data_IF_146125187703
#
_entry.id   IF_146125187703
#
_cell.length_a   1.000
_cell.length_b   1.000
_cell.length_c   1.000
_cell.angle_alpha   90.00
_cell.angle_beta   90.00
_cell.angle_gamma   90.00
#
_symmetry.space_group_name_H-M   'P 1'
#
loop_
_entity.id
_entity.type
_entity.pdbx_description
1 polymer ?
#
# COMPACT_ATOMS: atom_id res chain seq x y z
N UNK A 1 10.03 15.43 6.20
CA UNK A 1 9.04 14.51 5.69
C UNK A 1 9.45 13.09 5.36
N UNK A 2 9.84 12.04 5.63
CA UNK A 2 10.26 10.72 5.01
C UNK A 2 9.27 10.14 4.28
N UNK A 3 9.62 10.09 2.86
CA UNK A 3 8.85 8.84 1.96
C UNK A 3 9.10 7.89 1.63
N UNK A 4 8.10 7.11 1.92
CA UNK A 4 7.62 5.58 1.61
C UNK A 4 7.31 4.81 0.24
N UNK A 5 7.70 4.15 -0.60
CA UNK A 5 6.78 3.39 -1.66
C UNK A 5 6.06 2.49 -1.57
N UNK A 6 4.93 2.41 -1.89
CA UNK A 6 4.43 0.87 -1.71
C UNK A 6 4.13 0.61 -3.06
N UNK A 7 3.79 -0.69 -3.63
CA UNK A 7 3.01 -1.16 -4.26
C UNK A 7 2.73 -2.35 -4.23
N UNK A 8 1.31 -3.11 -4.92
CA UNK A 8 0.75 -4.51 -5.04
C UNK A 8 1.16 -5.15 -6.76
N UNK A 9 1.35 -6.12 -6.89
CA UNK A 9 1.50 -6.31 -8.04
C UNK A 9 0.98 -7.96 -7.82
N UNK A 10 0.13 -8.27 -8.97
CA UNK A 10 -0.85 -9.37 -9.38
C UNK A 10 -0.57 -10.36 -10.70
N UNK A 11 -0.40 -10.79 -10.58
CA UNK A 11 0.08 -12.15 -12.47
C UNK A 11 -1.72 -12.50 -12.10
N UNK A 12 -2.19 -12.67 -13.73
CA UNK A 12 -3.67 -13.66 -13.66
C UNK A 12 -4.47 -12.62 -12.97
N UNK A 13 -4.68 -11.69 -13.00
CA UNK A 13 -5.87 -11.01 -11.76
C UNK A 13 -7.17 -11.26 -12.43
N UNK A 14 -8.29 -11.81 -11.28
CA UNK A 14 -8.84 -12.65 -12.06
C UNK A 14 -9.48 -13.73 -12.31
N UNK A 15 -8.41 -14.53 -12.58
CA UNK A 15 -8.30 -16.30 -12.86
C UNK A 15 -7.77 -17.32 -12.30
N UNK A 16 -8.03 -17.96 -12.27
CA UNK A 16 -7.32 -19.33 -11.52
C UNK A 16 -5.92 -19.51 -11.47
N UNK A 17 -5.21 -19.82 -10.53
CA UNK A 17 -4.17 -19.15 -10.58
C UNK A 17 -3.08 -18.50 -10.30
N UNK A 18 -4.01 -17.05 -10.22
CA UNK A 18 -3.81 -15.86 -9.47
C UNK A 18 -2.40 -15.80 -8.77
N UNK A 19 -1.15 -14.83 -8.38
CA UNK A 19 -0.43 -14.77 -7.51
C UNK A 19 -0.34 -13.36 -7.33
N UNK A 20 -0.40 -13.13 -6.16
CA UNK A 20 -0.15 -11.59 -6.05
C UNK A 20 1.03 -11.53 -4.77
N UNK A 21 1.69 -10.05 -4.89
CA UNK A 21 2.70 -9.37 -4.28
C UNK A 21 2.94 -8.32 -4.00
N UNK A 22 3.44 -8.25 -2.62
CA UNK A 22 3.54 -6.53 -2.32
C UNK A 22 5.17 -6.14 -2.43
N UNK A 23 5.75 -4.97 -2.38
CA UNK A 23 6.55 -4.19 -2.63
C UNK A 23 6.89 -3.13 -1.59
N UNK A 24 7.78 -3.20 -0.91
CA UNK A 24 7.64 -1.71 -0.35
C UNK A 24 9.39 -1.29 -0.27
N UNK A 25 9.47 0.42 -0.77
CA UNK A 25 10.61 0.72 -1.08
C UNK A 25 11.26 1.77 -0.34
N UNK A 26 12.10 1.56 0.88
CA UNK A 26 12.60 2.88 2.09
C UNK A 26 13.73 3.50 1.01
N UNK A 27 14.32 3.00 0.45
CA UNK A 27 15.99 3.47 -0.26
C UNK A 27 16.54 2.72 -1.14
N UNK A 28 17.51 2.66 -1.45
CA UNK A 28 18.29 2.13 -2.15
C UNK A 28 19.43 1.34 -0.86
N UNK A 29 19.42 -0.19 -1.68
CA UNK A 29 20.08 -0.96 -0.05
C UNK A 29 19.44 -0.71 1.06
N UNK A 30 17.91 -0.40 1.16
CA UNK A 30 17.76 -0.36 2.93
C UNK A 30 17.02 -1.57 2.93
N UNK A 31 18.19 -1.95 4.29
CA UNK A 31 17.31 -3.33 4.96
C UNK A 31 15.63 -3.71 5.54
N UNK A 32 14.70 -3.03 5.10
CA UNK A 32 13.76 -2.19 5.65
C UNK A 32 12.81 -2.49 3.92
N UNK A 33 13.66 -2.54 2.92
CA UNK A 33 12.77 -3.01 1.80
C UNK A 33 12.02 -4.34 1.64
N UNK A 34 10.96 -4.36 1.62
CA UNK A 34 9.95 -5.43 1.17
C UNK A 34 9.97 -6.31 -0.44
N UNK A 35 10.07 -7.13 -0.69
CA UNK A 35 9.70 -7.90 -1.39
C UNK A 35 8.87 -8.77 -1.60
N UNK A 36 7.48 -9.53 -1.27
CA UNK A 36 6.66 -10.36 -0.34
C UNK A 36 5.33 -10.91 -1.18
N UNK A 37 5.25 -12.42 -1.04
CA UNK A 37 4.14 -13.01 -1.99
C UNK A 37 2.98 -12.65 -0.74
N UNK A 38 1.80 -12.07 -0.74
CA UNK A 38 0.92 -12.21 0.10
C UNK A 38 0.08 -13.43 0.12
N UNK A 39 -0.40 -14.03 1.64
CA UNK A 39 -1.24 -14.91 1.22
C UNK A 39 -2.73 -14.89 1.00
N UNK A 40 -3.42 -15.80 1.47
CA UNK A 40 -5.12 -15.64 1.18
C UNK A 40 -5.40 -15.18 -0.29
N UNK A 41 -6.58 -14.35 -0.57
CA UNK A 41 -6.96 -14.42 -1.83
C UNK A 41 -6.00 -13.26 -2.24
N UNK A 42 -5.52 -13.97 -3.71
CA UNK A 42 -4.68 -12.95 -4.47
C UNK A 42 -5.31 -12.00 -5.78
N UNK A 43 -5.76 -10.72 -5.38
CA UNK A 43 -6.22 -10.02 -6.41
C UNK A 43 -4.71 -8.86 -6.77
N UNK A 44 -4.99 -7.83 -6.82
CA UNK A 44 -4.23 -6.49 -7.06
C UNK A 44 -4.68 -5.74 -6.15
N UNK A 45 -5.98 -5.18 -6.39
CA UNK A 45 -6.62 -4.45 -4.45
C UNK A 45 -5.98 -5.24 -3.26
N UNK A 46 -5.81 -6.37 -3.37
CA UNK A 46 -5.85 -6.88 -1.64
C UNK A 46 -4.31 -6.99 -1.56
N UNK A 47 -3.33 -7.27 -2.81
CA UNK A 47 -1.29 -6.61 -3.23
C UNK A 47 -1.68 -5.27 -2.69
N UNK A 48 -2.13 -4.57 -3.27
CA UNK A 48 -2.06 -2.41 -3.18
C UNK A 48 -2.46 -2.37 -1.50
N UNK A 49 -3.75 -2.96 -1.00
CA UNK A 49 -3.70 -2.57 0.62
C UNK A 49 -3.11 -3.31 1.40
N UNK A 50 -2.62 -4.84 1.05
CA UNK A 50 -1.54 -5.21 1.68
C UNK A 50 0.06 -4.54 1.99
N UNK A 51 0.75 -3.98 0.83
CA UNK A 51 1.47 -3.30 1.09
C UNK A 51 1.68 -2.27 2.12
N UNK A 52 0.07 -1.52 2.39
CA UNK A 52 0.24 -0.73 3.11
C UNK A 52 -0.37 -0.85 4.65
N UNK A 53 -0.78 -1.75 4.61
CA UNK A 53 -0.84 -2.18 6.14
C UNK A 53 0.43 -3.44 6.65
N UNK A 54 0.91 -3.65 5.58
CA UNK A 54 2.61 -4.51 5.98
C UNK A 54 3.65 -3.53 6.45
N UNK A 55 3.30 -2.72 5.57
CA UNK A 55 4.31 -1.17 6.23
C UNK A 55 3.71 -0.62 7.28
N UNK A 56 2.80 -0.68 7.98
CA UNK A 56 2.34 0.06 9.17
C UNK A 56 3.17 -0.81 10.16
N UNK A 57 3.56 -2.08 10.17
CA UNK A 57 4.29 -2.82 11.05
C UNK A 57 5.61 -2.79 11.01
N UNK A 58 6.20 -2.11 10.45
CA UNK A 58 7.59 -1.70 10.33
C UNK A 58 7.43 -0.45 10.68
N UNK A 59 7.00 0.58 10.76
CA UNK A 59 6.76 1.90 10.65
C UNK A 59 5.79 2.12 12.02
N UNK A 60 5.29 1.65 12.79
CA UNK A 60 4.14 1.60 13.91
C UNK A 60 4.76 2.88 14.71
N UNK A 61 5.88 2.73 15.35
CA UNK A 61 6.98 3.72 16.41
C UNK A 61 7.04 4.86 15.53
N UNK A 62 7.10 4.75 14.48
CA UNK A 62 7.57 6.55 14.30
C UNK A 62 6.15 6.86 13.76
N UNK A 63 5.20 5.86 13.21
CA UNK A 63 3.67 6.87 13.24
C UNK A 63 3.32 7.29 14.58
N UNK A 64 3.54 6.08 16.05
CA UNK A 64 3.20 6.25 17.30
C UNK A 64 3.90 7.59 17.93
N UNK A 65 5.16 8.26 17.06
CA UNK A 65 5.72 9.44 17.77
C UNK A 65 5.51 10.64 16.92
N UNK A 66 4.52 10.54 16.19
CA UNK A 66 3.82 11.49 15.56
C UNK A 66 4.94 12.02 14.36
N UNK A 67 5.84 11.30 13.75
CA UNK A 67 6.59 11.78 12.73
C UNK A 67 5.77 11.70 11.12
N UNK A 68 6.12 12.97 10.32
CA UNK A 68 5.48 13.33 9.42
C UNK A 68 6.23 12.43 8.10
N UNK A 69 5.40 11.43 7.89
CA UNK A 69 5.73 9.65 7.07
C UNK A 69 4.97 10.75 5.70
N UNK A 70 5.27 10.31 4.02
CA UNK A 70 4.84 10.12 2.99
C UNK A 70 4.67 8.95 2.58
N UNK A 71 3.80 8.46 2.36
CA UNK A 71 3.35 6.97 1.33
C UNK A 71 3.02 7.43 0.04
N UNK A 72 3.91 6.91 -0.68
CA UNK A 72 3.27 7.16 -2.63
C UNK A 72 3.14 5.86 -2.58
N UNK A 73 2.25 5.88 -3.54
CA UNK A 73 1.78 4.77 -4.29
C UNK A 73 0.85 5.32 -5.64
N UNK A 74 0.87 4.58 -6.36
CA UNK A 74 0.17 4.87 -8.18
C UNK A 74 -1.17 4.10 -7.66
N UNK A 75 -1.24 3.38 -6.24
CA UNK A 75 -3.13 2.84 -6.03
C UNK A 75 -3.88 3.91 -5.44
N UNK A 76 -4.64 4.58 -6.39
CA UNK A 76 -5.49 5.36 -5.73
C UNK A 76 -6.89 4.37 -5.28
N UNK A 77 -6.97 3.12 -5.35
CA UNK A 77 -8.01 2.07 -4.08
C UNK A 77 -7.16 2.08 -2.64
N UNK A 78 -5.93 2.10 -2.69
CA UNK A 78 -5.51 2.17 -1.21
C UNK A 78 -5.38 3.19 -0.50
N UNK A 79 -5.16 4.40 -1.35
CA UNK A 79 -5.27 5.73 -0.90
C UNK A 79 -6.66 6.19 -0.16
N UNK A 80 -7.59 5.43 -1.15
CA UNK A 80 -9.08 5.50 -0.32
C UNK A 80 -9.54 4.97 0.54
N UNK A 81 -9.10 3.48 0.53
CA UNK A 81 -9.37 2.66 1.67
C UNK A 81 -8.80 3.41 3.06
N UNK A 82 -7.83 4.26 2.94
CA UNK A 82 -6.77 4.83 4.08
C UNK A 82 -7.73 6.65 4.59
N UNK A 83 -8.32 6.44 3.48
CA UNK A 83 -8.82 7.95 3.79
C UNK A 83 -10.36 8.56 3.47
N UNK A 84 -10.53 8.58 1.98
CA UNK A 84 -11.93 8.91 2.11
C UNK A 84 -13.30 7.81 1.96
N UNK A 85 -12.92 6.99 1.44
CA UNK A 85 -13.46 5.88 1.25
C UNK A 85 -13.66 4.84 2.63
N UNK A 86 -12.65 4.71 3.14
CA UNK A 86 -12.71 4.37 4.47
C UNK A 86 -13.51 5.50 5.48
N UNK A 87 -13.25 6.78 5.53
CA UNK A 87 -14.04 7.37 6.59
C UNK A 87 -15.51 7.30 6.20
N UNK A 88 -16.00 7.29 5.01
CA UNK A 88 -17.37 6.93 4.62
C UNK A 88 -17.81 5.75 5.00
N UNK A 89 -17.50 4.84 5.20
CA UNK A 89 -17.44 3.48 5.67
C UNK A 89 -17.96 3.65 7.55
N UNK A 90 -16.91 4.58 7.52
CA UNK A 90 -16.94 4.29 9.21
C UNK A 90 -17.91 5.28 9.56
N UNK A 91 -18.24 6.06 9.24
CA UNK A 91 -19.09 7.13 9.46
C UNK A 91 -20.87 6.59 9.20
N UNK A 92 -20.43 5.49 8.61
CA UNK A 92 -22.00 4.11 8.62
C UNK A 92 -22.10 3.02 9.49
N UNK A 93 -20.43 3.41 10.37
CA UNK A 93 -20.58 2.09 11.17
C UNK A 93 -20.15 0.52 10.83
N UNK A 94 -19.55 0.62 9.31
CA UNK A 94 -19.44 -0.77 8.41
C UNK A 94 -20.75 -1.43 8.15
N UNK A 95 -21.53 -0.86 8.15
CA UNK A 95 -22.59 -1.56 8.28
C UNK A 95 -23.17 -2.46 6.56
N UNK A 96 -22.24 -1.32 5.59
CA UNK A 96 -22.73 -2.10 4.16
C UNK A 96 -21.29 -3.24 3.78
N UNK A 97 -22.27 -3.87 3.32
CA UNK A 97 -21.08 -5.21 2.63
C UNK A 97 -20.27 -4.76 1.24
N UNK A 98 -19.03 -4.58 1.81
CA UNK A 98 -17.49 -4.25 0.81
C UNK A 98 -16.59 -5.15 0.26
N UNK A 99 -16.02 -5.86 -0.21
CA UNK A 99 -15.26 -5.96 -0.66
C UNK A 99 -13.95 -6.06 0.16
N UNK A 100 -13.24 -7.24 0.51
CA UNK A 100 -12.21 -6.51 1.49
C UNK A 100 -12.20 -5.91 2.74
N UNK A 101 -13.56 -5.88 3.56
CA UNK A 101 -14.27 -5.18 4.31
C UNK A 101 -12.80 -5.00 5.79
N UNK A 102 -12.78 -6.36 6.06
CA UNK A 102 -11.92 -6.20 7.06
C UNK A 102 -10.51 -5.82 6.93
N UNK A 103 -9.72 -5.44 5.86
CA UNK A 103 -8.70 -4.94 5.97
C UNK A 103 -8.96 -3.45 4.96
N UNK A 104 -10.06 -3.65 4.71
CA UNK A 104 -10.57 -1.55 4.28
C UNK A 104 -10.40 -0.47 6.05
N UNK A 105 -11.30 -1.34 7.07
CA UNK A 105 -11.52 -1.07 8.02
C UNK A 105 -10.12 -1.08 8.95
N UNK A 106 -9.37 -2.21 8.94
CA UNK A 106 -7.89 -1.89 10.19
C UNK A 106 -7.29 -1.11 9.00
N UNK A 107 -7.08 -0.70 7.57
CA UNK A 107 -6.24 0.09 6.82
C UNK A 107 -7.15 1.78 7.88
N UNK A 108 -7.97 1.65 7.39
CA UNK A 108 -8.47 3.30 7.71
C UNK A 108 -8.18 3.23 9.39
N UNK A 109 -8.56 2.59 10.09
CA UNK A 109 -8.30 2.64 11.98
C UNK A 109 -6.92 2.88 12.07
N UNK A 110 -5.96 2.19 11.58
CA UNK A 110 -4.63 1.99 11.65
C UNK A 110 -3.93 3.79 11.26
N UNK A 111 -4.21 4.39 10.24
CA UNK A 111 -3.89 5.56 9.53
C UNK A 111 -4.67 6.55 10.12
N UNK A 112 -5.76 6.55 10.40
CA UNK A 112 -7.11 7.83 10.72
C UNK A 112 -6.14 8.63 11.98
N UNK A 113 -6.18 9.82 11.58
CA UNK A 113 -5.64 10.76 12.66
C UNK A 113 -4.12 10.84 12.71
N UNK A 114 -3.23 10.19 12.43
CA UNK A 114 -1.90 9.95 12.16
C UNK A 114 -1.28 11.19 11.06
N UNK A 115 0.02 11.62 11.61
CA UNK A 115 0.48 12.39 10.65
C UNK A 115 1.17 11.89 9.27
N UNK A 116 0.46 10.60 9.05
CA UNK A 116 0.37 9.92 8.03
C UNK A 116 -0.07 10.61 6.34
N UNK A 117 0.58 11.03 5.36
CA UNK A 117 0.07 11.55 4.06
C UNK A 117 0.40 10.36 2.86
N UNK A 118 -0.71 10.79 2.39
CA UNK A 118 -0.85 9.52 1.28
C UNK A 118 -0.74 10.37 -0.30
N UNK A 119 0.28 9.80 -0.68
CA UNK A 119 0.72 10.73 -2.13
C UNK A 119 0.75 9.95 -3.11
N UNK A 120 -0.42 10.42 -4.44
CA UNK A 120 -0.64 9.54 -5.20
C UNK A 120 0.36 10.04 -6.45
N UNK A 121 0.70 8.99 -7.07
CA UNK A 121 1.83 9.23 -8.37
C UNK A 121 1.32 8.20 -9.85
N UNK A 122 1.60 8.89 -10.63
CA UNK A 122 1.33 7.72 -11.84
C UNK A 122 2.41 6.53 -12.06
N UNK A 123 1.82 5.71 -12.72
CA UNK A 123 2.60 4.01 -12.54
C UNK A 123 3.29 4.46 -14.14
N UNK A 124 4.40 3.98 -14.09
CA UNK A 124 4.91 3.81 -15.74
C UNK A 124 5.04 5.18 -16.50
N UNK A 125 5.48 6.11 -15.86
CA UNK A 125 5.55 7.25 -17.02
C UNK A 125 6.85 7.16 -17.42
N UNK A 126 7.68 6.46 -17.07
CA UNK A 126 9.22 7.00 -17.39
C UNK A 126 9.66 8.34 -17.12
N UNK A 127 9.10 8.60 -15.84
CA UNK A 127 9.69 9.95 -15.36
C UNK A 127 10.97 9.67 -14.49
N UNK A 128 11.76 10.68 -14.31
CA UNK A 128 13.30 10.66 -13.29
C UNK A 128 13.17 11.73 -12.03
N UNK A 129 11.72 11.91 -11.37
CA UNK A 129 11.56 12.68 -10.52
C UNK A 129 12.00 11.73 -9.01
N UNK A 130 11.80 11.81 -8.19
CA UNK A 130 11.82 11.35 -7.04
C UNK A 130 11.03 10.59 -7.01
N UNK A 131 9.76 10.33 -7.18
CA UNK A 131 8.84 9.88 -6.74
C UNK A 131 8.09 8.99 -7.38
N UNK A 132 8.62 8.80 -8.46
CA UNK A 132 8.25 8.42 -10.17
C UNK A 132 9.56 7.08 -9.72
N UNK A 133 10.64 7.26 -9.42
CA UNK A 133 11.68 6.59 -9.44
C UNK A 133 11.55 5.34 -7.89
N UNK A 134 11.02 5.98 -6.94
CA UNK A 134 10.44 5.54 -5.93
C UNK A 134 9.39 4.57 -6.36
N UNK A 135 8.19 4.41 -6.79
CA UNK A 135 7.10 4.02 -7.35
C UNK A 135 7.55 2.98 -8.21
N UNK A 136 8.71 2.95 -8.97
CA UNK A 136 9.01 2.40 -9.82
C UNK A 136 10.09 1.08 -9.05
N UNK A 137 10.81 1.67 -8.28
CA UNK A 137 11.63 0.02 -7.41
C UNK A 137 10.29 -0.12 -6.39
N UNK A 138 9.20 0.20 -6.08
CA UNK A 138 8.66 -0.46 -4.95
C UNK A 138 7.62 -1.68 -6.11
N UNK A 139 7.19 -1.16 -7.29
CA UNK A 139 6.69 -2.29 -8.52
C UNK A 139 7.94 -3.14 -8.68
N UNK A 140 9.25 -3.05 -8.94
CA UNK A 140 10.30 -4.33 -9.43
C UNK A 140 9.92 -4.66 -8.26
N UNK A 141 10.31 -4.10 -6.85
CA UNK A 141 9.82 -5.64 -5.45
C UNK A 141 8.96 -5.91 -5.01
N UNK A 142 7.80 -5.67 -6.01
CA UNK A 142 6.38 -6.12 -5.91
C UNK A 142 6.49 -7.58 -7.07
N UNK A 143 6.72 -6.77 -8.45
CA UNK A 143 6.86 -7.82 -9.16
C UNK A 143 7.68 -8.96 -9.17
N UNK A 144 8.99 -8.77 -8.40
CA UNK A 144 10.17 -10.08 -8.18
C UNK A 144 9.71 -10.85 -7.41
N UNK A 145 8.44 -10.32 -6.14
CA UNK A 145 7.81 -11.35 -5.51
C UNK A 145 7.11 -12.42 -6.22
N UNK A 146 6.69 -12.57 -7.24
CA UNK A 146 5.72 -13.38 -7.92
C UNK A 146 6.62 -14.15 -8.77
N UNK A 147 8.21 -14.63 -8.32
CA UNK A 147 9.16 -15.38 -9.45
C UNK A 147 9.79 -15.91 -8.37
#
# INVERSE_FOLDING_TARGET
>A
MQYIYTDGSCAHNGYTGAVAGIGIYFGYQDPRNVSQRIEGKQTNNIAELGAVLHLYTIIEEDIRAGKHIGIVTDSIYAIRCCTTYGKKCADTGWKKDIPNKDMVKRAYELYSGTNVEFIHVMAHTGNTDVHSLGNKEADRLATSSLY
#
